data_IF_609210894704
#
_entry.id   IF_609210894704
#
_cell.length_a   1.000
_cell.length_b   1.000
_cell.length_c   1.000
_cell.angle_alpha   90.00
_cell.angle_beta   90.00
_cell.angle_gamma   90.00
#
_symmetry.space_group_name_H-M   'P 1'
#
loop_
_entity.id
_entity.type
_entity.pdbx_description
1 polymer ?
#
# COMPACT_ATOMS: atom_id res chain seq x y z
N UNK A 1 18.52 50.96 12.48
CA UNK A 1 18.81 49.55 11.99
C UNK A 1 17.58 49.07 13.08
N UNK A 2 16.03 48.84 12.54
CA UNK A 2 14.97 48.10 13.28
C UNK A 2 15.19 46.61 13.13
N UNK A 3 15.30 46.18 14.25
CA UNK A 3 15.12 44.46 14.14
C UNK A 3 13.95 44.29 14.20
N UNK A 4 13.66 43.81 13.02
CA UNK A 4 12.24 43.11 12.85
C UNK A 4 11.79 42.03 14.07
N UNK A 5 10.97 42.71 14.84
CA UNK A 5 10.26 41.25 16.23
C UNK A 5 10.36 40.07 15.61
N UNK A 6 11.18 39.12 16.27
CA UNK A 6 11.30 37.71 15.94
C UNK A 6 9.94 37.18 16.38
N UNK A 7 9.27 36.77 15.24
CA UNK A 7 8.22 35.91 15.21
C UNK A 7 8.37 34.85 16.80
N UNK A 8 7.30 34.64 17.39
CA UNK A 8 7.29 33.89 18.53
C UNK A 8 7.65 32.58 18.16
N UNK A 9 8.44 31.96 18.78
CA UNK A 9 9.19 30.24 18.36
C UNK A 9 7.74 29.10 18.23
N UNK A 10 7.40 28.49 17.27
CA UNK A 10 5.85 28.19 17.68
C UNK A 10 6.56 26.62 18.42
N UNK A 11 5.44 26.42 19.36
CA UNK A 11 5.48 25.45 20.30
C UNK A 11 5.79 24.02 20.55
N UNK A 12 5.96 23.84 18.80
CA UNK A 12 6.17 22.67 18.26
C UNK A 12 6.46 22.71 16.74
N UNK A 13 7.96 22.11 16.36
CA UNK A 13 8.19 21.98 14.88
C UNK A 13 6.99 21.34 14.23
N UNK A 14 7.56 21.72 12.87
CA UNK A 14 6.01 20.67 11.93
C UNK A 14 6.50 19.46 11.56
N UNK A 15 7.67 19.26 11.23
CA UNK A 15 8.41 17.98 11.83
C UNK A 15 8.10 16.49 12.37
N UNK A 16 7.56 17.95 13.83
CA UNK A 16 7.52 16.55 15.32
C UNK A 16 5.42 16.39 14.83
N UNK A 17 4.81 17.53 14.20
CA UNK A 17 3.55 17.04 14.12
C UNK A 17 3.30 16.39 13.11
N UNK A 18 3.93 16.24 11.70
CA UNK A 18 3.92 14.84 11.11
C UNK A 18 3.93 13.88 10.92
N UNK A 19 5.33 13.72 12.15
CA UNK A 19 5.56 12.61 12.69
C UNK A 19 4.70 12.04 13.39
N UNK A 20 3.92 12.44 14.11
CA UNK A 20 2.62 12.50 15.28
C UNK A 20 1.61 11.83 14.20
N UNK A 21 0.97 12.32 13.22
CA UNK A 21 0.04 12.15 12.42
C UNK A 21 0.58 10.77 11.78
N UNK A 22 2.23 10.44 11.22
CA UNK A 22 2.21 9.63 10.62
C UNK A 22 2.17 8.33 11.38
N UNK A 23 2.28 8.51 13.01
CA UNK A 23 2.38 7.21 14.03
C UNK A 23 0.78 6.96 13.76
N UNK A 24 0.24 7.84 14.41
CA UNK A 24 -1.29 7.56 14.18
C UNK A 24 -1.85 7.21 13.39
N UNK A 25 -1.80 7.45 11.71
CA UNK A 25 -2.51 6.96 10.60
C UNK A 25 -1.93 5.56 10.60
N UNK A 26 -0.55 5.23 11.47
CA UNK A 26 -0.45 3.83 11.24
C UNK A 26 -0.89 2.70 12.46
N UNK A 27 -1.21 3.51 13.55
CA UNK A 27 -2.02 2.75 14.41
C UNK A 27 -3.28 2.81 13.98
N UNK A 28 -3.82 3.58 13.71
CA UNK A 28 -5.20 3.40 12.73
C UNK A 28 -5.28 1.95 12.09
N UNK A 29 -4.59 2.29 11.10
CA UNK A 29 -4.46 0.52 10.13
C UNK A 29 -4.35 -0.26 10.79
N UNK A 30 -3.21 -0.35 11.43
CA UNK A 30 -3.58 -1.92 12.69
C UNK A 30 -4.56 -2.13 13.18
N UNK A 31 -5.34 -0.72 14.04
CA UNK A 31 -6.45 -0.97 14.17
C UNK A 31 -7.58 -1.42 13.63
N UNK A 32 -8.00 -1.06 12.11
CA UNK A 32 -8.70 -1.33 11.05
C UNK A 32 -8.52 -2.82 10.91
N UNK A 33 -7.21 -3.49 10.41
CA UNK A 33 -7.30 -4.68 10.01
C UNK A 33 -7.49 -6.08 11.21
N UNK A 34 -7.49 -5.81 13.00
CA UNK A 34 -7.55 -5.61 13.64
C UNK A 34 -8.84 -6.20 13.82
N UNK A 35 -10.18 -5.12 13.82
CA UNK A 35 -11.35 -5.01 13.93
C UNK A 35 -12.11 -5.85 12.51
N UNK A 36 -11.44 -5.72 11.55
CA UNK A 36 -11.96 -6.34 10.47
C UNK A 36 -11.78 -8.44 10.85
N UNK A 37 -10.65 -8.40 11.10
CA UNK A 37 -10.64 -9.81 11.81
C UNK A 37 -11.32 -10.31 12.36
N UNK A 38 -11.72 -9.21 13.24
CA UNK A 38 -12.70 -9.75 14.73
C UNK A 38 -14.09 -9.90 13.98
N UNK A 39 -14.75 -8.72 13.15
CA UNK A 39 -15.68 -9.24 12.21
C UNK A 39 -15.89 -10.29 11.42
N UNK A 40 -14.62 -10.56 11.02
CA UNK A 40 -14.71 -12.21 9.97
C UNK A 40 -15.20 -13.17 11.00
N UNK A 41 -14.39 -13.35 11.71
CA UNK A 41 -14.40 -14.09 13.37
C UNK A 41 -15.93 -14.31 13.68
N UNK A 42 -16.30 -13.41 14.07
CA UNK A 42 -18.16 -13.08 14.74
C UNK A 42 -18.48 -13.44 13.54
N UNK A 43 -18.32 -13.25 12.08
CA UNK A 43 -19.90 -13.80 11.46
C UNK A 43 -20.01 -14.77 11.14
N UNK A 44 -18.23 -15.40 11.42
CA UNK A 44 -18.17 -17.20 11.10
C UNK A 44 -18.99 -17.93 12.43
N UNK A 45 -18.75 -17.38 13.51
CA UNK A 45 -19.57 -17.96 14.74
C UNK A 45 -20.64 -17.80 14.47
N UNK A 46 -21.29 -16.67 14.47
CA UNK A 46 -23.21 -16.18 13.96
C UNK A 46 -23.41 -17.27 13.09
N UNK A 47 -22.58 -17.65 12.03
CA UNK A 47 -23.39 -18.33 10.85
C UNK A 47 -23.43 -19.85 11.30
N UNK A 48 -22.03 -20.04 12.07
CA UNK A 48 -22.12 -21.35 12.63
C UNK A 48 -23.12 -21.86 13.88
N UNK A 49 -23.18 -20.68 14.08
CA UNK A 49 -24.72 -21.08 15.21
C UNK A 49 -25.85 -21.28 14.68
N UNK A 50 -26.37 -20.01 13.68
CA UNK A 50 -27.50 -20.46 13.38
C UNK A 50 -27.88 -21.46 12.11
N UNK A 51 -27.09 -21.77 11.58
CA UNK A 51 -27.04 -22.44 9.88
C UNK A 51 -25.94 -24.14 10.56
N UNK A 52 -25.76 -24.95 11.72
CA UNK A 52 -25.05 -25.65 11.54
C UNK A 52 -25.14 -26.51 10.75
N UNK A 53 -23.67 -27.61 10.57
CA UNK A 53 -23.41 -28.82 9.10
C UNK A 53 -24.44 -29.54 9.22
N UNK A 54 -24.86 -29.97 8.42
CA UNK A 54 -26.49 -30.63 8.26
C UNK A 54 -25.56 -31.78 8.28
N UNK A 55 -26.23 -33.09 9.19
CA UNK A 55 -25.90 -34.28 9.51
C UNK A 55 -27.19 -35.29 8.55
N UNK A 56 -27.04 -35.80 8.00
CA UNK A 56 -28.07 -36.76 6.95
C UNK A 56 -27.66 -37.66 6.81
N UNK A 57 -26.48 -38.20 7.48
CA UNK A 57 -26.54 -39.81 7.56
C UNK A 57 -27.43 -40.31 8.96
N UNK A 58 -27.74 -41.59 8.29
CA UNK A 58 -28.22 -42.49 9.57
C UNK A 58 -29.98 -41.83 9.25
N UNK A 59 -30.50 -41.18 8.63
CA UNK A 59 -32.12 -40.80 8.88
C UNK A 59 -32.58 -41.79 7.90
N UNK A 60 -34.12 -41.65 8.10
CA UNK A 60 -34.63 -42.46 7.17
C UNK A 60 -35.41 -41.64 6.20
N UNK A 61 -35.91 -41.90 4.55
CA UNK A 61 -36.40 -40.84 4.24
C UNK A 61 -37.82 -40.01 4.27
N UNK A 62 -38.41 -40.53 5.10
CA UNK A 62 -39.17 -39.97 6.18
C UNK A 62 -38.74 -38.38 6.76
N UNK A 63 -38.38 -38.78 7.55
CA UNK A 63 -37.08 -37.51 8.49
C UNK A 63 -36.47 -36.65 7.37
N UNK A 64 -35.41 -37.25 6.34
CA UNK A 64 -35.26 -36.65 5.03
C UNK A 64 -36.64 -35.31 4.79
N UNK A 65 -37.47 -36.02 3.84
CA UNK A 65 -38.86 -35.38 3.42
C UNK A 65 -38.91 -34.00 4.30
N UNK A 66 -39.41 -34.32 5.91
CA UNK A 66 -39.34 -33.66 6.81
C UNK A 66 -38.77 -32.32 6.92
N UNK A 67 -36.91 -32.68 7.06
CA UNK A 67 -36.42 -31.95 7.00
C UNK A 67 -36.26 -31.00 6.08
N UNK A 68 -35.72 -31.59 4.54
CA UNK A 68 -36.46 -30.53 3.34
C UNK A 68 -37.90 -29.44 3.15
N UNK A 69 -38.71 -30.09 4.34
CA UNK A 69 -39.86 -28.92 4.19
C UNK A 69 -39.64 -27.20 5.18
N UNK A 70 -39.10 -28.16 6.23
CA UNK A 70 -38.43 -27.10 7.33
C UNK A 70 -37.81 -26.17 6.98
N UNK A 71 -36.52 -26.90 6.22
CA UNK A 71 -35.48 -25.74 5.26
C UNK A 71 -36.09 -24.55 4.44
N UNK A 72 -37.12 -25.57 3.60
CA UNK A 72 -37.97 -24.53 2.89
C UNK A 72 -38.86 -23.37 3.57
N UNK A 73 -39.62 -24.05 4.30
CA UNK A 73 -40.60 -22.80 5.19
C UNK A 73 -38.94 -21.88 5.68
N UNK A 74 -38.27 -22.42 6.30
CA UNK A 74 -37.24 -21.41 7.02
C UNK A 74 -36.26 -20.54 5.77
N UNK A 75 -36.32 -20.66 4.68
CA UNK A 75 -35.95 -19.91 3.66
C UNK A 75 -36.79 -18.84 3.46
N UNK A 76 -38.25 -19.41 3.15
CA UNK A 76 -39.29 -18.06 3.24
C UNK A 76 -38.86 -16.92 3.89
N UNK A 77 -39.01 -17.51 5.33
CA UNK A 77 -38.95 -16.14 6.65
C UNK A 77 -37.10 -15.28 6.58
N UNK A 78 -36.60 -16.30 6.39
CA UNK A 78 -34.99 -15.60 6.23
C UNK A 78 -34.74 -14.44 5.03
N UNK A 79 -35.64 -15.11 4.00
CA UNK A 79 -35.30 -13.90 2.56
C UNK A 79 -36.32 -12.77 2.95
N UNK A 80 -37.85 -12.84 4.04
CA UNK A 80 -38.29 -11.91 4.20
C UNK A 80 -37.30 -11.07 4.83
N UNK A 81 -36.62 -11.34 6.15
CA UNK A 81 -35.87 -10.80 6.64
C UNK A 81 -35.06 -10.22 6.58
N UNK A 82 -34.50 -10.84 5.18
CA UNK A 82 -33.10 -10.43 4.59
C UNK A 82 -33.10 -9.07 3.23
N UNK A 83 -34.54 -9.18 2.70
CA UNK A 83 -35.35 -8.19 1.77
C UNK A 83 -35.64 -6.78 2.93
N UNK A 84 -36.22 -6.74 4.46
CA UNK A 84 -36.39 -6.09 5.37
C UNK A 84 -35.09 -5.30 6.04
N UNK A 85 -34.05 -5.89 6.20
CA UNK A 85 -32.75 -5.61 6.48
C UNK A 85 -32.30 -4.58 5.21
N UNK A 86 -31.97 -5.57 3.89
CA UNK A 86 -31.34 -4.42 2.62
C UNK A 86 -32.75 -3.13 2.84
N UNK A 87 -33.95 -3.14 3.00
CA UNK A 87 -35.13 -2.10 2.77
C UNK A 87 -34.09 -1.14 4.13
N UNK A 88 -33.55 -1.59 5.05
CA UNK A 88 -32.89 -0.36 6.15
C UNK A 88 -32.04 0.02 5.85
N UNK A 89 -30.96 -0.97 5.02
CA UNK A 89 -29.62 0.05 4.60
C UNK A 89 -29.47 0.79 3.31
N UNK A 90 -30.73 0.36 2.34
CA UNK A 90 -30.44 1.47 1.58
C UNK A 90 -31.41 2.90 1.97
N UNK A 91 -32.52 2.69 3.07
CA UNK A 91 -32.85 4.19 3.19
C UNK A 91 -31.55 4.93 4.08
N UNK A 92 -30.40 4.06 4.55
CA UNK A 92 -29.73 4.75 5.15
C UNK A 92 -28.82 5.56 4.71
N UNK A 93 -28.61 4.31 3.31
CA UNK A 93 -27.43 4.88 2.21
C UNK A 93 -27.76 6.03 1.60
N UNK A 94 -29.22 6.03 1.15
CA UNK A 94 -29.72 7.48 1.16
C UNK A 94 -29.61 8.42 1.07
N UNK A 95 -29.96 8.30 2.86
CA UNK A 95 -29.72 9.46 3.71
C UNK A 95 -28.25 9.68 4.20
N UNK A 96 -27.22 8.98 3.83
CA UNK A 96 -25.50 9.49 3.20
C UNK A 96 -25.28 10.42 2.19
N UNK A 97 -25.83 9.79 1.14
CA UNK A 97 -25.90 10.43 -0.04
C UNK A 97 -26.20 11.67 0.38
N UNK A 98 -27.88 12.28 0.43
CA UNK A 98 -28.07 13.18 0.99
C UNK A 98 -27.53 14.10 1.91
N UNK A 99 -27.11 13.57 3.01
CA UNK A 99 -26.67 13.83 3.85
C UNK A 99 -24.99 14.83 2.79
N UNK A 100 -24.58 14.26 2.77
CA UNK A 100 -22.99 14.32 1.54
C UNK A 100 -22.93 15.36 0.37
N UNK A 101 -24.36 15.56 -0.02
CA UNK A 101 -24.68 16.72 -1.23
C UNK A 101 -25.28 17.46 -0.36
N UNK A 102 -25.64 17.93 0.73
CA UNK A 102 -26.20 19.11 2.05
C UNK A 102 -24.72 19.66 1.98
N UNK A 103 -23.86 18.70 2.63
CA UNK A 103 -22.14 19.06 3.23
C UNK A 103 -21.63 19.51 1.75
N UNK A 104 -21.78 19.58 0.23
CA UNK A 104 -21.21 19.96 -0.60
C UNK A 104 -21.65 21.20 -1.19
N UNK A 105 -23.16 21.64 -0.55
CA UNK A 105 -23.88 22.93 -0.98
C UNK A 105 -23.11 24.10 0.39
N UNK A 106 -23.21 23.04 1.65
CA UNK A 106 -23.06 24.19 2.53
C UNK A 106 -21.27 24.80 2.63
N UNK A 107 -20.90 23.57 2.17
CA UNK A 107 -19.29 24.54 2.20
C UNK A 107 -18.66 25.17 0.78
N UNK A 108 -19.98 24.90 -0.14
CA UNK A 108 -19.52 25.70 -1.48
C UNK A 108 -18.62 25.27 -2.26
N UNK A 109 -18.96 25.25 -3.80
CA UNK A 109 -17.91 24.39 -4.86
C UNK A 109 -16.91 25.00 -4.77
N UNK A 110 -15.66 25.01 -3.97
CA UNK A 110 -14.59 25.10 -4.49
C UNK A 110 -14.09 25.26 -5.61
N UNK A 111 -14.36 26.44 -6.68
CA UNK A 111 -14.05 25.73 -8.12
C UNK A 111 -12.32 26.01 -7.94
N UNK A 112 -11.58 24.70 -8.57
CA UNK A 112 -10.36 24.17 -8.18
C UNK A 112 -9.89 25.21 -9.19
N UNK A 113 -9.13 25.95 -7.90
CA UNK A 113 -7.72 27.02 -9.22
C UNK A 113 -7.38 26.71 -9.77
N UNK A 114 -7.21 26.75 -11.12
CA UNK A 114 -6.70 26.09 -12.56
C UNK A 114 -5.23 27.12 -11.73
N UNK A 115 -4.35 25.95 -11.67
CA UNK A 115 -3.16 26.30 -11.24
C UNK A 115 -2.43 25.42 -13.15
N UNK A 116 -1.50 26.43 -13.50
CA UNK A 116 -0.68 26.31 -14.48
C UNK A 116 0.10 24.75 -14.40
N UNK A 117 -0.38 24.14 -14.35
CA UNK A 117 0.28 22.72 -14.53
C UNK A 117 1.36 22.53 -15.65
N UNK A 118 2.70 22.51 -15.75
CA UNK A 118 3.98 22.47 -17.24
C UNK A 118 3.42 21.14 -16.97
N UNK A 119 2.71 20.66 -18.30
CA UNK A 119 2.97 19.43 -18.84
C UNK A 119 4.37 18.45 -18.35
N UNK A 120 4.47 18.06 -17.31
CA UNK A 120 5.68 17.25 -17.51
C UNK A 120 6.07 16.26 -19.05
N UNK A 121 7.34 15.99 -18.92
CA UNK A 121 7.54 15.02 -20.12
C UNK A 121 6.94 13.74 -19.68
N UNK A 122 6.82 13.31 -18.71
CA UNK A 122 6.21 11.89 -17.92
C UNK A 122 4.64 11.97 -18.23
N UNK A 123 3.99 12.73 -18.59
CA UNK A 123 2.40 13.23 -18.90
C UNK A 123 2.46 12.92 -20.21
N UNK A 124 3.64 12.92 -21.66
CA UNK A 124 3.38 13.31 -22.53
C UNK A 124 4.41 11.88 -22.85
N UNK A 125 5.12 11.37 -22.36
CA UNK A 125 5.62 10.08 -22.55
C UNK A 125 4.65 8.60 -22.15
N UNK A 126 4.03 9.12 -21.13
CA UNK A 126 2.89 8.26 -20.45
C UNK A 126 1.45 7.11 -20.81
N UNK A 127 1.37 8.73 -22.41
CA UNK A 127 0.33 8.35 -23.16
C UNK A 127 0.82 7.86 -24.42
N UNK A 128 1.90 7.64 -24.68
CA UNK A 128 3.10 6.54 -25.76
C UNK A 128 3.57 5.72 -24.93
N UNK A 129 3.62 5.14 -23.97
CA UNK A 129 4.28 3.42 -23.39
C UNK A 129 3.18 3.09 -22.83
N UNK A 130 2.57 1.63 -22.92
CA UNK A 130 2.12 0.38 -22.59
C UNK A 130 1.94 0.23 -20.81
N UNK A 131 0.58 0.55 -20.34
CA UNK A 131 0.27 0.40 -19.05
C UNK A 131 0.77 -0.61 -17.64
N UNK A 132 1.34 -1.52 -18.65
CA UNK A 132 2.31 -2.41 -17.71
C UNK A 132 3.57 -2.01 -17.00
N UNK A 133 3.93 -0.67 -17.57
CA UNK A 133 5.24 0.37 -17.16
C UNK A 133 4.53 1.08 -16.31
N UNK A 134 3.58 1.29 -15.50
CA UNK A 134 2.99 2.11 -14.85
C UNK A 134 3.32 1.04 -13.39
N UNK A 135 4.74 1.17 -13.09
CA UNK A 135 4.84 0.49 -11.90
C UNK A 135 4.58 1.86 -11.17
N UNK A 136 3.39 2.10 -9.98
CA UNK A 136 3.39 3.33 -9.30
C UNK A 136 4.88 3.91 -9.04
N UNK A 137 4.79 5.44 -9.54
CA UNK A 137 5.97 6.01 -9.14
C UNK A 137 6.07 6.26 -7.94
N UNK A 138 6.90 5.50 -7.17
CA UNK A 138 7.27 5.59 -5.64
C UNK A 138 8.35 6.65 -6.14
N UNK A 139 8.16 8.05 -5.87
CA UNK A 139 9.44 8.94 -5.83
C UNK A 139 10.88 7.90 -5.65
N UNK A 140 11.14 7.43 -4.60
CA UNK A 140 12.18 6.54 -4.17
C UNK A 140 12.55 5.41 -5.19
N UNK A 141 12.00 5.01 -5.99
CA UNK A 141 12.75 4.14 -7.21
C UNK A 141 13.28 4.29 -7.63
N UNK A 142 13.05 6.31 -8.30
CA UNK A 142 14.21 6.72 -9.29
C UNK A 142 15.03 7.15 -8.96
N UNK A 143 15.54 7.48 -7.38
CA UNK A 143 16.47 7.80 -6.82
C UNK A 143 17.88 6.40 -6.78
N UNK A 144 18.70 6.36 -7.26
CA UNK A 144 19.90 6.39 -6.93
C UNK A 144 20.32 5.80 -5.75
N UNK A 145 20.07 4.64 -4.83
CA UNK A 145 20.11 4.62 -3.53
C UNK A 145 21.23 3.97 -3.76
N UNK A 146 22.43 4.69 -3.12
CA UNK A 146 24.10 4.34 -2.85
C UNK A 146 23.90 3.24 -1.80
N UNK A 147 23.70 1.96 -2.63
CA UNK A 147 23.84 0.74 -1.12
C UNK A 147 25.32 0.76 -1.12
N UNK A 148 25.53 0.87 0.43
CA UNK A 148 26.48 0.74 0.90
C UNK A 148 26.79 -0.95 0.89
N UNK A 149 27.30 -1.39 -0.37
CA UNK A 149 27.57 -2.71 -0.52
C UNK A 149 28.52 -2.45 0.62
N UNK A 150 27.98 -4.02 1.82
CA UNK A 150 29.30 -4.07 2.34
C UNK A 150 30.15 -4.78 1.56
N UNK A 151 31.18 -4.27 1.52
CA UNK A 151 32.58 -4.53 1.19
C UNK A 151 32.55 -6.02 1.46
N UNK A 152 32.35 -6.63 0.48
CA UNK A 152 33.13 -7.95 0.35
C UNK A 152 34.65 -7.56 -0.41
N UNK A 153 35.52 -7.65 0.88
CA UNK A 153 36.86 -7.49 0.19
C UNK A 153 36.87 -8.85 -0.44
N UNK A 154 37.24 -8.02 -1.76
CA UNK A 154 38.11 -8.72 -2.00
C UNK A 154 39.74 -9.00 -2.27
N UNK A 155 40.02 -10.20 -1.76
CA UNK A 155 41.29 -10.77 -1.59
C UNK A 155 42.19 -9.54 -2.03
N UNK A 156 42.67 -8.50 -2.03
CA UNK A 156 43.91 -7.79 -1.98
C UNK A 156 44.81 -8.81 -2.11
N UNK A 157 45.25 -9.19 -3.29
CA UNK A 157 46.33 -10.45 -3.18
C UNK A 157 47.78 -9.36 -3.32
N UNK A 158 48.69 -8.65 -2.36
CA UNK A 158 49.65 -8.15 -1.98
C UNK A 158 49.85 -7.65 -3.17
N UNK A 159 50.10 -6.03 -3.03
CA UNK A 159 50.30 -4.93 -4.22
C UNK A 159 51.58 -5.72 -4.15
N UNK A 160 52.38 -6.27 -3.26
CA UNK A 160 53.84 -6.40 -3.43
C UNK A 160 54.49 -7.09 -4.87
N UNK A 161 53.33 -8.14 -5.20
CA UNK A 161 53.44 -8.95 -6.12
C UNK A 161 53.74 -8.30 -7.57
N UNK A 162 52.66 -7.64 -7.77
CA UNK A 162 52.89 -6.24 -9.00
C UNK A 162 54.14 -5.73 -9.30
N UNK A 163 55.13 -5.18 -7.74
CA UNK A 163 55.76 -4.11 -8.23
C UNK A 163 56.81 -5.23 -8.53
N UNK A 164 57.35 -6.41 -8.05
CA UNK A 164 58.65 -7.23 -8.15
C UNK A 164 58.33 -8.30 -9.84
N UNK A 165 57.59 -8.30 -10.27
CA UNK A 165 56.95 -8.31 -11.69
C UNK A 165 57.67 -7.38 -12.50
N UNK A 166 57.76 -6.33 -12.02
CA UNK A 166 58.25 -5.14 -12.96
C UNK A 166 59.74 -4.81 -12.60
N UNK A 167 60.00 -4.65 -11.58
CA UNK A 167 61.62 -4.72 -10.70
C UNK A 167 62.64 -5.58 -11.80
N UNK A 168 61.99 -6.58 -12.61
CA UNK A 168 63.21 -7.64 -13.03
C UNK A 168 63.98 -6.29 -14.60
N UNK A 169 63.15 -5.54 -15.50
CA UNK A 169 63.23 -4.94 -16.60
C UNK A 169 64.26 -3.94 -16.76
N UNK A 170 65.53 -3.78 -15.65
CA UNK A 170 66.32 -2.76 -15.34
C UNK A 170 67.91 -3.15 -15.78
N UNK A 171 68.13 -3.69 -17.04
CA UNK A 171 69.16 -3.95 -17.92
C UNK A 171 68.78 -2.98 -18.96
N UNK A 172 70.02 -2.50 -19.62
CA UNK A 172 70.03 -1.25 -20.84
C UNK A 172 69.90 -2.44 -22.22
N UNK A 173 68.57 -2.27 -22.78
CA UNK A 173 68.40 -2.61 -23.59
C UNK A 173 69.21 -2.49 -25.23
N UNK A 174 70.55 -3.55 -25.62
CA UNK A 174 70.94 -2.79 -26.04
C UNK A 174 70.38 -3.02 -27.78
N UNK A 175 69.98 -1.91 -28.07
CA UNK A 175 69.73 -2.07 -29.46
C UNK A 175 70.98 -1.60 -30.25
N UNK A 176 72.02 -2.41 -30.77
CA UNK A 176 73.03 -2.36 -31.98
C UNK A 176 72.13 -2.42 -32.99
N UNK A 177 72.67 -1.52 -33.79
CA UNK A 177 72.44 -1.28 -35.05
C UNK A 177 73.43 -2.28 -35.66
N UNK A 178 72.64 -2.91 -36.82
CA UNK A 178 73.18 -3.63 -37.80
C UNK A 178 74.14 -2.98 -38.51
N UNK A 179 75.57 -3.44 -38.59
CA UNK A 179 76.48 -2.75 -39.40
C UNK A 179 76.25 -3.59 -40.56
N UNK A 180 76.69 -2.57 -41.49
CA UNK A 180 77.58 -2.80 -43.02
C UNK A 180 75.85 -2.68 -44.10
#
# INVERSE_FOLDING_TARGET
>A
MSEGQRKPKRKFAATRRLLIKGKLLKKAELMLVAENEEKEMEKERVVNESVPPLKLSGLSVQELQDLCKELHQKLDVVDELRYDMQAKVNKNENEIVSLKQKIIELKGMKKPSLKRVKKTTDDVLGAYTDASKLKKADFKANLKTVKKEDDKKEEVTDWRKNVEALSGMEGRKKLFTAGQ
#
